data_IF_558995766425
#
_entry.id   IF_558995766425
#
_cell.length_a   1.000
_cell.length_b   1.000
_cell.length_c   1.000
_cell.angle_alpha   90.00
_cell.angle_beta   90.00
_cell.angle_gamma   90.00
#
_symmetry.space_group_name_H-M   'P 1'
#
loop_
_entity.id
_entity.type
_entity.pdbx_description
1 polymer ?
#
# COMPACT_ATOMS: atom_id res chain seq x y z
N UNK A 1 11.72 -54.17 64.11
CA UNK A 1 11.65 -52.75 63.79
C UNK A 1 12.21 -52.64 62.66
N UNK A 2 11.42 -51.81 61.55
CA UNK A 2 11.70 -51.92 60.40
C UNK A 2 11.30 -51.01 59.81
N UNK A 3 11.74 -49.74 60.02
CA UNK A 3 10.64 -48.52 59.22
C UNK A 3 11.43 -48.07 57.87
N UNK A 4 9.84 -48.35 57.25
CA UNK A 4 10.04 -48.04 55.75
C UNK A 4 10.08 -46.38 55.29
N UNK A 5 10.89 -45.92 54.62
CA UNK A 5 10.44 -44.20 54.24
C UNK A 5 10.40 -44.55 52.77
N UNK A 6 9.10 -43.94 52.31
CA UNK A 6 8.06 -43.67 51.68
C UNK A 6 8.84 -42.46 51.06
N UNK A 7 10.09 -42.07 49.33
CA UNK A 7 10.34 -41.05 49.11
C UNK A 7 8.81 -40.07 48.32
N UNK A 8 8.78 -39.43 48.77
CA UNK A 8 7.12 -38.72 47.85
C UNK A 8 8.29 -37.72 46.82
N UNK A 9 7.93 -38.16 45.86
CA UNK A 9 7.60 -38.19 44.41
C UNK A 9 6.49 -37.03 43.87
N UNK A 10 7.23 -35.68 44.31
CA UNK A 10 5.97 -34.27 43.67
C UNK A 10 6.33 -34.23 42.47
N UNK A 11 5.25 -34.80 41.64
CA UNK A 11 5.74 -34.44 40.21
C UNK A 11 4.73 -33.07 39.88
N UNK A 12 5.48 -32.23 39.77
CA UNK A 12 5.81 -30.68 39.61
C UNK A 12 4.65 -30.44 38.17
N UNK A 13 3.01 -30.80 38.71
CA UNK A 13 2.18 -30.71 37.25
C UNK A 13 2.19 -29.44 36.62
N UNK A 14 2.67 -28.52 37.74
CA UNK A 14 2.93 -27.26 36.92
C UNK A 14 3.58 -26.56 35.62
N UNK A 15 4.81 -27.15 35.59
CA UNK A 15 6.00 -27.79 34.89
C UNK A 15 5.21 -28.24 33.16
N UNK A 16 4.46 -29.10 33.48
CA UNK A 16 4.20 -30.10 32.34
C UNK A 16 3.16 -28.90 31.42
N UNK A 17 2.22 -28.46 32.31
CA UNK A 17 0.97 -27.45 31.75
C UNK A 17 1.97 -26.11 30.82
N UNK A 18 3.20 -25.68 31.61
CA UNK A 18 3.60 -24.75 30.80
C UNK A 18 4.59 -24.98 29.60
N UNK A 19 4.79 -26.21 29.15
CA UNK A 19 5.32 -27.08 28.10
C UNK A 19 4.75 -27.02 26.94
N UNK A 20 3.44 -27.24 27.62
CA UNK A 20 2.60 -27.82 26.09
C UNK A 20 1.97 -26.70 25.43
N UNK A 21 1.86 -25.55 26.38
CA UNK A 21 1.26 -24.16 26.04
C UNK A 21 1.88 -23.64 25.23
N UNK A 22 3.62 -23.63 25.43
CA UNK A 22 4.40 -23.09 24.52
C UNK A 22 4.99 -23.78 24.05
N UNK A 23 5.15 -24.98 23.50
CA UNK A 23 4.72 -26.08 22.03
C UNK A 23 3.92 -25.87 20.86
N UNK A 24 2.30 -25.66 21.87
CA UNK A 24 1.22 -25.16 20.57
C UNK A 24 1.28 -23.80 20.18
N UNK A 25 2.19 -22.78 20.98
CA UNK A 25 2.33 -21.26 20.46
C UNK A 25 3.01 -21.19 19.33
N UNK A 26 4.30 -21.64 20.03
CA UNK A 26 5.64 -21.91 18.78
C UNK A 26 5.01 -22.47 17.28
N UNK A 27 4.17 -23.85 17.26
CA UNK A 27 3.59 -24.65 16.44
C UNK A 27 2.68 -23.71 15.58
N UNK A 28 1.61 -23.00 16.10
CA UNK A 28 0.82 -22.39 15.66
C UNK A 28 1.66 -20.58 14.76
N UNK A 29 2.98 -20.45 15.29
CA UNK A 29 3.39 -19.11 14.71
C UNK A 29 3.81 -19.83 13.74
N UNK A 30 4.77 -20.90 13.88
CA UNK A 30 5.52 -21.70 12.45
C UNK A 30 4.05 -21.65 11.32
N UNK A 31 3.63 -22.22 11.73
CA UNK A 31 2.32 -22.34 10.61
C UNK A 31 1.74 -20.86 9.98
N UNK A 32 1.67 -20.30 11.10
CA UNK A 32 0.95 -18.79 10.43
C UNK A 32 2.49 -17.84 9.58
N UNK A 33 3.91 -18.28 9.76
CA UNK A 33 4.75 -17.83 9.10
C UNK A 33 5.28 -19.24 7.65
N UNK A 34 4.60 -19.63 7.43
CA UNK A 34 5.08 -20.69 6.19
C UNK A 34 3.37 -20.69 4.78
N UNK A 35 2.57 -20.07 5.99
CA UNK A 35 1.40 -19.46 5.11
C UNK A 35 1.55 -17.93 4.90
N UNK A 36 1.97 -17.40 5.43
CA UNK A 36 2.52 -15.84 5.05
C UNK A 36 3.62 -16.19 3.62
N UNK A 37 4.56 -16.92 3.65
CA UNK A 37 5.87 -17.08 3.13
C UNK A 37 4.90 -17.43 1.50
N UNK A 38 3.97 -18.62 1.87
CA UNK A 38 3.57 -18.85 0.67
C UNK A 38 2.58 -17.79 -0.39
N UNK A 39 2.00 -17.82 0.55
CA UNK A 39 1.12 -16.27 -0.25
C UNK A 39 1.93 -15.04 -0.94
N UNK A 40 3.28 -15.08 0.03
CA UNK A 40 4.40 -13.98 -0.52
C UNK A 40 4.53 -14.49 -2.23
N UNK A 41 4.92 -15.27 -1.76
CA UNK A 41 5.37 -15.99 -3.15
C UNK A 41 4.47 -16.48 -4.20
N UNK A 42 2.73 -16.59 -3.87
CA UNK A 42 1.84 -16.48 -4.90
C UNK A 42 1.69 -14.79 -5.53
N UNK A 43 1.68 -14.45 -4.57
CA UNK A 43 1.50 -13.00 -5.17
C UNK A 43 3.05 -12.13 -5.80
N UNK A 44 4.05 -13.15 -5.34
CA UNK A 44 4.85 -12.23 -6.39
C UNK A 44 5.52 -12.82 -8.02
N UNK A 45 4.49 -14.31 -7.72
CA UNK A 45 4.13 -14.49 -8.98
C UNK A 45 3.48 -14.14 -10.13
N UNK A 46 2.09 -14.16 -9.17
CA UNK A 46 1.23 -13.21 -10.17
C UNK A 46 1.64 -11.62 -10.63
N UNK A 47 2.34 -11.13 -9.40
CA UNK A 47 2.43 -9.33 -10.03
C UNK A 47 3.53 -9.87 -10.98
N UNK A 48 4.48 -10.74 -11.19
CA UNK A 48 5.44 -11.06 -12.74
C UNK A 48 4.83 -11.29 -13.79
N UNK A 49 3.30 -12.32 -13.46
CA UNK A 49 2.77 -12.62 -14.71
C UNK A 49 1.82 -11.40 -15.11
N UNK A 50 1.41 -10.58 -14.13
CA UNK A 50 0.77 -9.34 -14.59
C UNK A 50 1.91 -8.33 -15.42
N UNK A 51 2.93 -7.94 -15.13
CA UNK A 51 4.04 -7.61 -15.36
C UNK A 51 4.24 -7.69 -16.44
N UNK A 52 4.64 -8.95 -17.34
CA UNK A 52 4.40 -9.52 -18.97
C UNK A 52 3.54 -9.42 -19.55
N UNK A 53 1.88 -9.52 -18.71
CA UNK A 53 1.03 -9.26 -19.35
C UNK A 53 0.67 -8.04 -20.41
N UNK A 54 0.75 -7.13 -19.28
CA UNK A 54 0.69 -5.57 -19.60
C UNK A 54 1.51 -4.96 -20.68
N UNK A 55 3.17 -5.45 -20.00
CA UNK A 55 3.95 -5.26 -21.02
C UNK A 55 3.81 -5.95 -22.61
N UNK A 56 3.49 -6.97 -22.97
CA UNK A 56 3.19 -7.54 -23.96
C UNK A 56 2.20 -6.92 -24.79
N UNK A 57 0.83 -6.49 -23.98
CA UNK A 57 -0.20 -5.71 -24.47
C UNK A 57 0.50 -4.46 -25.17
N UNK A 58 1.07 -3.98 -24.36
CA UNK A 58 1.84 -2.51 -24.90
C UNK A 58 2.66 -2.61 -26.34
N UNK A 59 3.54 -3.25 -25.85
CA UNK A 59 4.57 -4.03 -27.03
C UNK A 59 3.91 -4.45 -28.20
N UNK A 60 2.00 -5.11 -28.27
CA UNK A 60 1.95 -5.77 -29.20
C UNK A 60 0.91 -4.84 -30.05
N UNK A 61 -0.02 -3.81 -29.42
CA UNK A 61 -0.92 -2.42 -29.63
C UNK A 61 0.08 -1.63 -30.22
N UNK A 62 -0.08 -1.08 -31.48
CA UNK A 62 0.60 -0.01 -32.25
C UNK A 62 0.75 1.04 -31.65
N UNK A 63 -0.86 1.34 -31.44
CA UNK A 63 -1.05 2.87 -30.91
C UNK A 63 -0.27 2.82 -29.25
N UNK A 64 -0.68 2.15 -28.21
CA UNK A 64 0.09 2.11 -27.08
C UNK A 64 1.58 1.96 -27.26
N UNK A 65 2.48 1.70 -28.35
CA UNK A 65 3.84 1.75 -28.08
C UNK A 65 3.85 2.67 -28.44
N UNK A 66 3.28 3.94 -28.91
CA UNK A 66 3.60 5.32 -29.64
C UNK A 66 3.54 6.07 -27.44
N UNK A 67 3.21 5.51 -26.75
CA UNK A 67 3.18 6.30 -25.79
C UNK A 67 3.67 4.83 -24.64
N UNK A 68 4.64 4.24 -25.11
CA UNK A 68 5.46 3.45 -24.24
C UNK A 68 6.31 4.14 -23.53
N UNK A 69 7.66 5.52 -23.61
CA UNK A 69 8.02 6.41 -22.72
C UNK A 69 7.10 6.83 -22.24
N UNK A 70 6.19 7.15 -22.48
CA UNK A 70 5.11 7.72 -20.71
C UNK A 70 4.49 6.36 -19.73
N UNK A 71 4.87 5.21 -20.23
CA UNK A 71 4.51 4.17 -19.32
C UNK A 71 5.31 3.31 -18.66
N UNK A 72 5.47 3.31 -17.21
CA UNK A 72 6.37 2.97 -16.90
C UNK A 72 6.05 2.17 -15.62
N UNK A 73 6.57 0.99 -15.59
CA UNK A 73 6.03 -0.40 -14.80
C UNK A 73 7.42 -0.69 -13.85
N UNK A 74 7.18 -0.92 -12.45
CA UNK A 74 8.14 -1.32 -11.57
C UNK A 74 7.35 -2.28 -10.11
N UNK A 75 8.51 -3.32 -10.07
CA UNK A 75 7.60 -3.89 -9.00
C UNK A 75 8.50 -3.78 -7.97
N UNK A 76 7.37 -3.49 -6.94
CA UNK A 76 8.06 -3.02 -5.96
C UNK A 76 7.42 -3.71 -4.54
N UNK A 77 8.12 -3.27 -3.39
CA UNK A 77 7.70 -4.35 -2.15
C UNK A 77 6.14 -3.88 -2.00
N UNK A 78 5.39 -3.04 -2.20
CA UNK A 78 4.12 -3.21 -2.59
C UNK A 78 3.17 -4.04 -3.40
N UNK A 79 3.75 -4.06 -4.68
CA UNK A 79 3.04 -4.61 -5.56
C UNK A 79 3.47 -4.43 -6.80
N UNK A 80 2.72 -4.03 -8.16
CA UNK A 80 3.15 -3.91 -9.41
C UNK A 80 2.67 -2.31 -9.32
N UNK A 81 3.43 -1.45 -9.13
CA UNK A 81 3.16 0.20 -9.88
C UNK A 81 3.06 0.52 -11.39
N UNK A 82 2.43 0.86 -11.67
CA UNK A 82 2.46 0.86 -12.78
C UNK A 82 1.80 3.31 -13.08
N UNK A 83 2.90 3.22 -13.55
CA UNK A 83 2.93 5.09 -13.76
C UNK A 83 2.93 5.79 -15.14
N UNK A 84 1.50 6.54 -15.29
CA UNK A 84 1.47 7.43 -16.46
C UNK A 84 1.61 8.09 -16.50
N UNK A 85 2.97 8.96 -16.88
CA UNK A 85 3.88 10.53 -16.76
C UNK A 85 3.17 11.35 -17.41
N UNK A 86 3.24 12.32 -17.67
CA UNK A 86 3.00 13.73 -18.66
C UNK A 86 4.42 13.67 -19.69
N UNK A 87 4.49 14.11 -20.52
CA UNK A 87 5.49 14.26 -21.28
C UNK A 87 5.48 16.06 -21.97
N UNK A 88 6.12 16.54 -22.08
CA UNK A 88 5.99 18.03 -22.65
C UNK A 88 4.91 18.27 -23.90
N UNK A 89 4.78 17.48 -24.85
CA UNK A 89 3.83 17.32 -25.86
C UNK A 89 3.16 16.73 -25.75
N UNK A 90 2.70 15.88 -24.74
CA UNK A 90 1.93 15.11 -24.75
C UNK A 90 1.28 14.67 -23.22
N UNK A 91 0.32 15.89 -22.72
CA UNK A 91 -0.31 16.22 -21.52
C UNK A 91 -1.55 14.77 -21.47
N UNK A 92 -0.96 14.34 -20.51
CA UNK A 92 -2.80 13.23 -19.91
C UNK A 92 -4.15 13.64 -19.95
N UNK A 93 -3.57 15.29 -19.24
CA UNK A 93 -4.80 16.00 -18.85
C UNK A 93 -5.14 17.36 -19.51
N UNK A 94 -6.16 18.03 -19.58
CA UNK A 94 -6.35 19.68 -20.39
C UNK A 94 -5.71 20.25 -19.04
N UNK A 95 -4.80 21.36 -19.42
CA UNK A 95 -4.56 22.12 -18.56
C UNK A 95 -5.24 22.75 -17.52
N UNK A 96 -5.12 22.27 -16.21
CA UNK A 96 -5.67 23.05 -14.84
C UNK A 96 -6.91 21.82 -14.95
N UNK A 97 -6.85 20.89 -15.37
CA UNK A 97 -7.96 20.16 -15.40
C UNK A 97 -8.28 18.93 -15.11
N UNK A 98 -9.50 18.05 -15.12
CA UNK A 98 -9.17 16.56 -15.03
C UNK A 98 -9.73 15.74 -15.96
N UNK A 99 -9.88 16.47 -17.08
CA UNK A 99 -10.72 15.87 -18.43
C UNK A 99 -8.99 15.00 -19.05
N UNK A 100 -9.68 14.13 -19.23
CA UNK A 100 -8.76 12.87 -19.80
C UNK A 100 -8.55 13.49 -21.19
N UNK A 101 -7.35 13.21 -21.38
CA UNK A 101 -7.36 12.87 -23.42
C UNK A 101 -7.44 12.14 -23.70
N UNK A 102 -7.65 11.25 -25.02
CA UNK A 102 -7.90 10.79 -25.75
C UNK A 102 -7.14 9.42 -25.86
N UNK A 103 -6.26 9.54 -26.13
CA UNK A 103 -4.83 8.89 -25.64
C UNK A 103 -4.70 8.58 -24.83
N UNK A 104 -4.36 8.90 -23.55
CA UNK A 104 -4.69 8.68 -21.92
C UNK A 104 -6.12 7.76 -21.93
N UNK A 105 -6.95 7.52 -22.51
CA UNK A 105 -8.11 7.12 -22.11
C UNK A 105 -8.15 5.63 -22.77
N UNK A 106 -7.09 5.74 -24.13
CA UNK A 106 -7.23 4.29 -24.20
C UNK A 106 -6.25 3.65 -23.66
N UNK A 107 -5.00 4.15 -23.12
CA UNK A 107 -4.29 3.67 -22.49
C UNK A 107 -5.00 3.24 -20.95
N UNK A 108 -5.63 4.02 -20.17
CA UNK A 108 -5.94 3.54 -18.82
C UNK A 108 -6.90 2.51 -19.51
N UNK A 109 -8.16 2.30 -20.30
CA UNK A 109 -8.87 1.48 -20.59
C UNK A 109 -8.59 0.14 -20.94
N UNK A 110 -7.14 -0.22 -21.97
CA UNK A 110 -6.25 -1.52 -21.75
C UNK A 110 -5.81 -1.86 -20.49
N UNK A 111 -5.24 -0.99 -19.79
CA UNK A 111 -4.72 -1.56 -18.19
C UNK A 111 -6.13 -1.33 -17.48
N UNK A 112 -7.01 -0.95 -17.67
CA UNK A 112 -8.25 -1.38 -16.83
C UNK A 112 -8.86 -2.57 -17.42
N UNK A 113 -8.95 -3.08 -18.55
CA UNK A 113 -9.23 -4.22 -19.11
C UNK A 113 -8.50 -5.47 -18.43
N UNK A 114 -6.28 -5.05 -17.97
CA UNK A 114 -5.73 -6.16 -17.77
C UNK A 114 -6.05 -6.51 -16.43
N UNK A 115 -5.98 -5.63 -15.47
CA UNK A 115 -6.80 -5.70 -14.08
C UNK A 115 -7.67 -6.35 -13.92
N UNK A 116 -9.00 -5.98 -15.00
CA UNK A 116 -10.11 -7.02 -14.40
C UNK A 116 -9.92 -8.02 -14.55
N UNK A 117 -8.91 -9.02 -14.47
CA UNK A 117 -9.24 -10.53 -14.21
C UNK A 117 -7.79 -10.84 -13.13
N UNK A 118 -7.62 -9.48 -12.15
CA UNK A 118 -6.50 -9.59 -11.35
C UNK A 118 -7.21 -10.14 -9.84
N UNK A 119 -6.98 -10.62 -9.28
CA UNK A 119 -7.76 -11.04 -7.64
C UNK A 119 -6.77 -9.80 -6.73
N UNK A 120 -5.61 -9.22 -7.03
CA UNK A 120 -5.21 -8.04 -6.44
C UNK A 120 -6.50 -6.93 -6.03
N UNK A 121 -6.25 -6.04 -4.66
CA UNK A 121 -6.82 -4.54 -4.73
C UNK A 121 -5.76 -3.83 -5.21
N UNK A 122 -6.42 -2.53 -5.85
CA UNK A 122 -5.73 -1.19 -6.32
C UNK A 122 -5.37 -0.09 -5.63
N UNK A 123 -4.90 0.46 -5.57
CA UNK A 123 -4.66 2.23 -4.56
C UNK A 123 -4.36 2.83 -6.21
N UNK A 124 -4.81 3.68 -6.04
CA UNK A 124 -4.95 4.94 -7.46
C UNK A 124 -4.64 6.36 -6.89
N UNK A 125 -3.32 6.60 -7.24
CA UNK A 125 -2.64 7.90 -6.44
C UNK A 125 -2.38 8.98 -8.29
N UNK A 126 -2.58 10.10 -7.72
CA UNK A 126 -2.88 11.52 -8.48
C UNK A 126 -1.41 12.31 -8.57
N UNK A 127 -0.78 12.74 -9.02
CA UNK A 127 0.23 13.81 -8.45
C UNK A 127 0.36 14.99 -9.40
N UNK A 128 0.70 15.99 -9.10
CA UNK A 128 1.18 17.01 -9.12
C UNK A 128 3.05 17.94 -9.80
N UNK A 129 3.21 18.04 -10.52
CA UNK A 129 3.91 19.15 -10.27
C UNK A 129 4.21 20.17 -9.09
N UNK A 130 5.23 20.80 -8.67
CA UNK A 130 4.71 21.87 -7.93
C UNK A 130 5.11 23.23 -8.19
N UNK A 131 4.52 23.62 -9.30
CA UNK A 131 3.99 24.82 -9.57
C UNK A 131 2.44 25.01 -9.06
N UNK A 132 2.70 26.50 -8.48
CA UNK A 132 1.37 26.84 -7.90
C UNK A 132 0.00 27.01 -8.86
N UNK A 133 -1.37 25.81 -8.68
CA UNK A 133 -2.13 25.93 -9.22
C UNK A 133 -3.30 27.04 -7.92
N UNK A 134 -3.68 27.20 -9.34
CA UNK A 134 -5.11 29.03 -8.68
C UNK A 134 -4.43 29.52 -7.82
N UNK A 135 -5.72 30.39 -6.90
CA UNK A 135 -5.46 31.10 -5.94
C UNK A 135 -5.05 30.50 -4.34
N UNK A 136 -4.23 29.24 -4.84
CA UNK A 136 -3.21 28.79 -3.66
C UNK A 136 -3.81 28.36 -2.37
N UNK A 137 -3.59 28.06 -1.55
CA UNK A 137 -4.08 27.40 -0.09
C UNK A 137 -5.23 27.49 0.29
N UNK A 138 -6.11 28.46 -0.19
CA UNK A 138 -7.37 29.05 0.49
C UNK A 138 -8.48 28.62 -0.78
N UNK A 139 -8.72 27.26 -1.80
CA UNK A 139 -9.65 27.67 -2.78
C UNK A 139 -9.22 26.17 -3.42
N UNK A 140 -9.53 25.93 -4.34
CA UNK A 140 -8.84 24.43 -5.66
C UNK A 140 -7.93 24.73 -5.99
N UNK A 141 -6.74 23.42 -5.13
CA UNK A 141 -5.67 23.43 -5.34
C UNK A 141 -5.07 22.59 -6.01
N UNK A 142 -3.44 22.06 -5.75
CA UNK A 142 -2.80 20.87 -6.53
C UNK A 142 -3.22 19.69 -5.65
N UNK A 143 -3.91 19.75 -4.70
CA UNK A 143 -4.43 18.80 -3.37
C UNK A 143 -6.24 18.46 -4.52
N UNK A 144 -6.95 19.17 -4.78
CA UNK A 144 -8.31 19.02 -5.60
C UNK A 144 -7.70 18.42 -6.66
N UNK A 145 -6.91 18.68 -7.73
CA UNK A 145 -6.61 18.69 -8.92
C UNK A 145 -6.13 17.40 -9.05
N UNK A 146 -5.13 16.91 -8.32
CA UNK A 146 -4.46 15.35 -7.96
C UNK A 146 -5.37 14.77 -7.45
N UNK A 147 -6.08 14.50 -6.78
CA UNK A 147 -7.57 13.92 -6.67
C UNK A 147 -8.50 14.22 -7.35
N UNK A 148 -8.93 15.03 -7.87
CA UNK A 148 -9.97 14.84 -8.96
C UNK A 148 -9.10 13.80 -10.50
N UNK A 149 -8.30 14.15 -10.84
CA UNK A 149 -6.62 13.23 -11.97
C UNK A 149 -7.46 11.91 -11.76
N UNK A 150 -6.60 11.74 -10.36
CA UNK A 150 -7.02 10.23 -10.04
C UNK A 150 -8.84 9.74 -9.94
N UNK A 151 -9.55 10.42 -9.61
CA UNK A 151 -11.20 9.66 -9.92
C UNK A 151 -11.16 9.57 -11.43
N UNK A 152 -11.18 10.49 -12.02
CA UNK A 152 -11.15 10.84 -13.62
C UNK A 152 -10.97 9.24 -14.22
N UNK A 153 -9.10 9.21 -13.66
CA UNK A 153 -8.70 8.06 -14.23
C UNK A 153 -9.65 6.65 -13.63
N UNK A 154 -9.79 6.44 -12.48
CA UNK A 154 -10.43 5.63 -11.74
C UNK A 154 -11.95 5.08 -12.86
N UNK A 155 -12.63 6.21 -13.03
CA UNK A 155 -13.88 6.23 -13.85
C UNK A 155 -13.71 5.22 -15.13
N UNK A 156 -12.60 5.48 -16.39
CA UNK A 156 -12.23 5.00 -17.05
C UNK A 156 -11.81 3.76 -17.09
N UNK A 157 -10.46 2.99 -15.97
CA UNK A 157 -10.35 2.44 -15.30
C UNK A 157 -11.70 1.02 -15.30
N UNK A 158 -12.40 1.77 -14.54
CA UNK A 158 -13.62 0.90 -14.49
C UNK A 158 -14.71 0.84 -15.23
N UNK A 159 -15.09 1.85 -16.81
CA UNK A 159 -15.38 1.55 -17.69
C UNK A 159 -14.86 0.67 -18.76
N UNK A 160 -13.63 0.15 -18.73
CA UNK A 160 -12.87 -1.12 -19.43
C UNK A 160 -13.10 -2.17 -18.48
N UNK A 161 -13.89 -2.47 -17.93
CA UNK A 161 -14.23 -3.41 -16.79
C UNK A 161 -13.43 -3.98 -15.49
N UNK A 162 -12.83 -3.03 -15.21
CA UNK A 162 -12.05 -3.14 -13.54
C UNK A 162 -12.89 -3.11 -12.68
N UNK A 163 -13.78 -3.87 -11.91
CA UNK A 163 -14.61 -3.74 -11.09
C UNK A 163 -14.54 -2.97 -9.68
N UNK A 164 -15.08 -2.29 -9.82
CA UNK A 164 -15.07 -0.99 -8.66
C UNK A 164 -14.85 -1.39 -7.07
N UNK A 165 -15.03 -2.47 -6.44
CA UNK A 165 -14.49 -3.28 -5.36
C UNK A 165 -13.56 -3.65 -5.41
N UNK A 166 -12.78 -3.76 -6.46
CA UNK A 166 -10.77 -3.53 -6.53
C UNK A 166 -10.57 -2.66 -5.87
N UNK A 167 -11.04 -1.57 -6.15
CA UNK A 167 -10.51 -0.38 -5.44
C UNK A 167 -10.48 -0.19 -3.88
N UNK A 168 -8.98 0.05 -3.38
CA UNK A 168 -8.50 -0.19 -1.59
C UNK A 168 -8.84 1.39 -1.46
N UNK A 169 -7.91 2.01 -2.64
CA UNK A 169 -8.17 4.00 -2.18
C UNK A 169 -8.23 4.45 -3.58
N UNK A 170 -8.44 5.75 -3.27
CA UNK A 170 -7.91 6.83 -4.51
C UNK A 170 -7.83 7.82 -3.79
N UNK A 171 -6.52 8.60 -3.94
CA UNK A 171 -5.70 9.54 -3.26
C UNK A 171 -5.48 10.26 -4.55
N UNK A 172 -5.14 11.61 -3.82
CA UNK A 172 -4.27 12.74 -4.43
C UNK A 172 -3.02 13.26 -3.58
N UNK A 173 -1.77 13.03 -4.09
CA UNK A 173 -1.13 13.56 -3.32
C UNK A 173 -0.04 15.04 -4.30
N UNK A 174 -1.03 15.59 -4.88
CA UNK A 174 -0.22 16.75 -5.16
C UNK A 174 1.28 16.73 -5.28
N UNK A 175 2.02 17.43 -5.45
CA UNK A 175 3.46 17.94 -5.34
C UNK A 175 4.20 17.25 -4.00
N UNK A 176 3.72 16.54 -3.25
CA UNK A 176 4.20 16.08 -1.82
C UNK A 176 4.81 14.44 -2.10
N UNK A 177 4.67 13.92 -3.18
CA UNK A 177 5.82 12.63 -4.08
C UNK A 177 6.12 13.04 -5.34
N UNK A 178 7.48 13.56 -5.55
CA UNK A 178 8.16 13.82 -6.58
C UNK A 178 8.87 12.96 -7.28
N UNK A 179 8.88 12.82 -8.51
CA UNK A 179 9.32 11.79 -9.37
C UNK A 179 10.92 12.73 -9.89
N UNK A 180 10.85 13.59 -10.20
CA UNK A 180 12.10 14.10 -9.96
C UNK A 180 12.26 15.31 -9.05
N UNK A 181 12.79 15.24 -7.72
CA UNK A 181 12.83 15.86 -6.64
C UNK A 181 14.36 17.15 -7.30
N UNK A 182 14.67 16.57 -7.92
CA UNK A 182 16.07 18.13 -8.46
C UNK A 182 15.23 18.92 -9.76
N UNK A 183 14.56 18.68 -10.15
CA UNK A 183 13.22 19.47 -10.91
C UNK A 183 11.89 19.73 -10.53
N UNK A 184 11.67 19.84 -9.51
CA UNK A 184 10.04 20.00 -9.19
C UNK A 184 8.89 20.05 -10.03
N UNK A 185 9.45 21.19 -11.10
CA UNK A 185 8.32 21.65 -12.25
C UNK A 185 8.68 20.73 -13.29
N UNK A 186 9.05 19.80 -13.10
CA UNK A 186 9.29 18.52 -14.37
C UNK A 186 7.93 17.98 -14.78
N UNK A 187 7.51 18.27 -16.22
CA UNK A 187 6.55 17.15 -16.60
C UNK A 187 6.22 15.64 -16.08
N UNK A 188 7.01 14.94 -15.61
CA UNK A 188 6.94 13.70 -15.41
C UNK A 188 6.52 13.56 -13.88
N UNK A 189 6.57 14.75 -13.03
CA UNK A 189 5.81 14.76 -11.92
C UNK A 189 4.27 14.85 -11.60
N UNK A 190 3.82 15.31 -12.74
CA UNK A 190 2.34 14.88 -13.08
C UNK A 190 2.42 13.69 -13.56
N UNK A 191 1.75 13.11 -12.68
CA UNK A 191 1.62 11.37 -12.93
C UNK A 191 0.32 10.88 -12.25
N UNK A 192 -0.04 9.92 -13.12
CA UNK A 192 -1.22 8.77 -11.81
C UNK A 192 -0.13 7.48 -11.75
N UNK A 193 -0.24 7.35 -10.51
CA UNK A 193 0.33 5.53 -10.22
C UNK A 193 -1.11 4.88 -9.68
N UNK A 194 -0.81 3.56 -10.32
CA UNK A 194 -1.73 2.56 -10.49
C UNK A 194 -1.01 1.82 -9.67
N UNK A 195 -1.09 0.84 -8.47
CA UNK A 195 -0.39 0.06 -7.66
C UNK A 195 -1.56 -1.11 -7.35
N UNK A 196 -1.14 -2.06 -8.06
CA UNK A 196 -1.93 -3.18 -7.64
C UNK A 196 -1.07 -3.97 -7.02
N UNK A 197 -1.48 -4.31 -5.60
CA UNK A 197 -1.44 -4.32 -4.21
C UNK A 197 -0.80 -5.95 -4.16
N UNK A 198 0.33 -6.09 -3.27
CA UNK A 198 0.38 -7.59 -2.50
C UNK A 198 -0.53 -7.51 -1.30
N UNK A 199 -1.05 -8.79 -1.02
CA UNK A 199 -2.05 -8.89 0.17
C UNK A 199 -1.36 -8.48 1.22
N UNK A 200 0.11 -8.73 1.51
CA UNK A 200 0.64 -7.61 2.79
C UNK A 200 0.59 -6.18 2.48
N UNK A 201 0.88 -5.48 1.50
CA UNK A 201 0.75 -4.14 1.61
C UNK A 201 -0.95 -3.46 1.59
N UNK A 202 -1.69 -4.41 1.16
CA UNK A 202 -3.40 -4.33 1.48
C UNK A 202 -3.51 -4.48 2.39
N UNK A 203 -2.99 -5.71 3.55
CA UNK A 203 -3.42 -5.75 4.86
C UNK A 203 -3.07 -4.19 6.07
N UNK A 204 -1.52 -4.04 5.62
CA UNK A 204 -0.95 -2.61 5.91
C UNK A 204 -2.03 -1.28 5.92
N UNK A 205 -2.57 -1.45 4.45
CA UNK A 205 -3.27 -0.15 3.99
C UNK A 205 -4.43 0.24 4.98
N UNK A 206 -5.16 -1.29 4.67
CA UNK A 206 -6.54 -1.27 5.66
C UNK A 206 -6.66 -1.44 7.11
N UNK A 207 -5.41 -1.39 7.62
CA UNK A 207 -5.58 -1.78 8.74
C UNK A 207 -5.62 -3.41 9.33
N UNK A 208 -5.77 -4.04 8.71
CA UNK A 208 -5.33 -5.32 9.23
C UNK A 208 -4.92 -6.11 10.07
N UNK A 209 -3.63 -5.68 10.12
CA UNK A 209 -3.07 -6.19 10.77
C UNK A 209 -2.89 -6.12 12.21
N UNK A 210 -2.73 -7.91 12.23
CA UNK A 210 -3.34 -8.02 13.85
C UNK A 210 -1.76 -7.62 14.66
N UNK A 211 -2.23 -6.47 15.88
CA UNK A 211 -0.87 -6.03 16.49
C UNK A 211 0.20 -7.15 16.60
N UNK A 212 1.17 -7.24 16.15
CA UNK A 212 2.60 -7.42 16.11
C UNK A 212 2.93 -7.11 18.23
N UNK A 213 2.41 -7.66 19.31
CA UNK A 213 2.68 -7.83 20.58
C UNK A 213 4.17 -7.70 20.20
N UNK A 214 5.13 -7.24 20.61
CA UNK A 214 6.20 -7.48 21.21
C UNK A 214 6.35 -7.39 22.74
N UNK A 215 7.09 -8.65 22.98
CA UNK A 215 6.56 -9.15 24.67
C UNK A 215 7.63 -8.29 25.29
N UNK A 216 8.31 -7.18 24.87
CA UNK A 216 9.21 -6.53 25.61
C UNK A 216 9.00 -5.30 26.04
N UNK A 217 7.76 -4.67 25.85
CA UNK A 217 7.58 -3.24 26.30
C UNK A 217 6.85 -3.33 27.30
N UNK A 218 7.63 -3.89 28.56
CA UNK A 218 7.71 -3.43 29.81
C UNK A 218 7.14 -2.07 29.96
N UNK A 219 5.81 -1.58 30.05
CA UNK A 219 5.65 -0.16 30.44
C UNK A 219 6.35 0.09 31.82
N UNK A 220 7.59 1.08 31.94
CA UNK A 220 7.84 1.48 33.36
C UNK A 220 6.77 2.45 33.86
N UNK A 221 6.08 1.93 34.50
CA UNK A 221 4.57 2.84 35.23
C UNK A 221 5.47 3.72 36.11
N UNK A 222 6.17 4.53 35.86
CA UNK A 222 6.34 5.91 36.48
C UNK A 222 5.87 6.40 36.86
N UNK A 223 6.04 6.28 38.45
CA UNK A 223 5.26 6.38 39.75
C UNK A 223 5.21 7.97 39.64
N UNK A 224 3.87 8.44 39.32
CA UNK A 224 4.03 9.96 39.41
C UNK A 224 3.87 10.31 40.91
N UNK A 225 5.17 10.66 41.38
CA UNK A 225 4.39 11.05 43.05
C UNK A 225 4.19 12.65 43.27
N UNK A 226 3.13 12.47 43.86
CA UNK A 226 2.40 13.75 44.25
C UNK A 226 3.38 15.08 44.72
N UNK A 227 3.50 15.77 44.59
CA UNK A 227 4.47 17.00 45.89
C UNK A 227 3.80 17.14 46.91
N UNK A 228 4.98 17.72 47.73
CA UNK A 228 3.73 17.78 49.42
C UNK A 228 3.16 19.54 49.52
N UNK A 229 1.70 19.45 49.72
CA UNK A 229 1.32 20.74 50.09
C UNK A 229 2.61 21.45 50.44
N UNK A 230 1.92 23.38 49.89
CA UNK A 230 2.67 24.52 50.53
C UNK A 230 2.69 24.57 51.75
N UNK A 231 3.05 25.25 52.81
CA UNK A 231 2.84 25.35 53.96
C UNK A 231 2.18 26.65 53.98
N UNK A 232 1.01 26.45 55.18
CA UNK A 232 0.26 27.94 54.72
C UNK A 232 1.17 28.41 55.87
N UNK A 233 1.54 29.88 55.77
CA UNK A 233 1.94 31.17 56.93
C UNK A 233 0.65 32.02 57.27
N UNK A 234 0.56 32.61 58.71
CA UNK A 234 -0.05 32.63 59.10
C UNK A 234 -0.47 34.19 59.12
#
# INVERSE_FOLDING_TARGET
NSTSIIPGGGTDLARVHGQVKRSEADSNDQSRQSLRHQRAQQDAQRIQALHAKIDAMISSNATLNEYRSQIRMDVTPDGLQIQIVDDQNRPMFDIGSAMVKPYMRDILREVGSALGGVENRISLAGHTDAAPYGMGERGYSNWELSTDRANASRRELVAAGMPNDKLARVVGLAASDLLHPDDPRAPQNRRITITVLTHEAEERLLGKQTPTVHPDSKLETEKQENPPPAPQTP
#
